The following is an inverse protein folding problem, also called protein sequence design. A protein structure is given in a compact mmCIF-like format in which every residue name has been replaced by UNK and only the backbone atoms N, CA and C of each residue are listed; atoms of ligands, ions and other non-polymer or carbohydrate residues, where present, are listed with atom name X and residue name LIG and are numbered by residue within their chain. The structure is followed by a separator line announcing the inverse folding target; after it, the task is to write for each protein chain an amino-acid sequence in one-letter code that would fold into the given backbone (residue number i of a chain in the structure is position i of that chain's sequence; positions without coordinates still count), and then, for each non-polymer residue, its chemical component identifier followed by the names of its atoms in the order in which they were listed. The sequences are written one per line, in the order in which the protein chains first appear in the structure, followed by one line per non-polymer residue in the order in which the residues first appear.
data_IF_186704906619
#
_entry.id   IF_186704906619
#
_cell.length_a   1.000
_cell.length_b   1.000
_cell.length_c   1.000
_cell.angle_alpha   90.00
_cell.angle_beta   90.00
_cell.angle_gamma   90.00
#
_symmetry.space_group_name_H-M   'P 1'
#
loop_
_entity.id
_entity.type
_entity.pdbx_description
1 polymer ?
#
# COMPACT_ATOMS: atom_id res chain seq x y z
N UNK A 1 -6.92 -0.91 20.91
CA UNK A 1 -6.91 -2.07 20.15
C UNK A 1 -5.41 -2.48 19.67
N UNK A 2 -4.71 -3.40 20.01
CA UNK A 2 -3.37 -3.11 19.22
C UNK A 2 -3.12 -3.13 18.03
N UNK A 3 -2.27 -2.88 17.22
CA UNK A 3 -2.44 -2.72 15.90
C UNK A 3 -2.64 -4.24 15.33
N UNK A 4 -3.65 -4.34 14.78
CA UNK A 4 -4.13 -5.87 14.23
C UNK A 4 -3.75 -5.20 12.64
N UNK A 5 -3.15 -6.50 11.43
CA UNK A 5 -3.07 -6.56 10.06
C UNK A 5 -4.59 -7.96 10.06
N UNK A 6 -6.02 -6.92 9.38
CA UNK A 6 -7.45 -7.99 9.36
C UNK A 6 -7.17 -7.93 7.94
N UNK A 7 -7.56 -9.38 7.43
CA UNK A 7 -7.94 -9.32 6.22
C UNK A 7 -9.22 -9.04 5.63
N UNK A 8 -9.63 -8.56 4.25
CA UNK A 8 -10.48 -7.80 4.01
C UNK A 8 -10.89 -8.03 2.45
N UNK A 9 -12.11 -7.70 1.89
CA UNK A 9 -11.87 -7.45 0.45
C UNK A 9 -12.32 -6.26 0.00
N UNK A 10 -11.87 -6.11 -0.48
CA UNK A 10 -12.10 -4.48 -1.78
C UNK A 10 -13.42 -4.61 -2.10
N UNK A 11 -14.26 -3.21 -2.20
CA UNK A 11 -15.21 -3.85 -2.87
C UNK A 11 -15.33 -3.58 -4.57
N UNK A 12 -16.09 -4.12 -5.52
CA UNK A 12 -16.47 -3.68 -6.76
C UNK A 12 -15.84 -2.69 -7.21
N UNK A 13 -14.47 -2.55 -8.23
CA UNK A 13 -13.97 -1.81 -9.09
C UNK A 13 -14.83 -0.86 -9.47
N UNK A 14 -14.34 0.36 -9.36
CA UNK A 14 -15.19 1.56 -10.51
C UNK A 14 -14.87 1.65 -11.86
N UNK A 15 -15.17 2.30 -12.63
CA UNK A 15 -14.53 2.36 -14.29
C UNK A 15 -13.61 3.60 -13.93
N UNK A 16 -12.44 3.01 -14.66
CA UNK A 16 -11.36 4.17 -14.85
C UNK A 16 -11.61 4.80 -16.36
N UNK A 17 -10.77 5.91 -16.56
CA UNK A 17 -11.48 6.34 -18.28
C UNK A 17 -10.48 5.67 -19.11
N UNK A 18 -10.79 4.99 -20.68
CA UNK A 18 -10.07 4.42 -21.30
C UNK A 18 -8.71 5.01 -21.50
N UNK A 19 -8.47 6.32 -21.66
CA UNK A 19 -7.48 6.96 -22.11
C UNK A 19 -6.55 7.15 -20.46
N UNK A 20 -6.52 6.43 -19.34
CA UNK A 20 -5.91 6.68 -18.12
C UNK A 20 -5.58 5.57 -18.12
N UNK A 21 -6.03 4.42 -18.88
CA UNK A 21 -5.46 2.98 -19.05
C UNK A 21 -4.63 3.02 -19.86
N UNK A 22 -5.04 3.36 -21.23
CA UNK A 22 -3.51 3.43 -22.13
C UNK A 22 -2.45 4.16 -22.34
N UNK A 23 -2.45 5.13 -21.08
CA UNK A 23 -1.49 5.84 -20.92
C UNK A 23 -0.56 4.67 -19.92
N UNK A 24 -1.05 4.41 -19.08
CA UNK A 24 -0.49 3.48 -17.96
C UNK A 24 0.14 2.16 -18.81
N UNK A 25 -0.66 1.60 -19.66
CA UNK A 25 -0.06 0.72 -20.67
C UNK A 25 0.86 0.97 -21.40
N UNK A 26 1.33 2.18 -21.88
CA UNK A 26 2.09 2.41 -22.49
C UNK A 26 3.52 3.02 -21.79
N UNK A 27 3.32 2.72 -20.70
CA UNK A 27 4.43 2.68 -19.49
C UNK A 27 5.58 1.63 -19.20
N UNK A 28 6.92 1.79 -18.55
CA UNK A 28 7.12 0.93 -18.26
C UNK A 28 6.42 0.47 -16.89
N UNK A 29 6.50 -1.05 -16.69
CA UNK A 29 5.62 -1.49 -15.89
C UNK A 29 5.49 -0.71 -13.84
N UNK A 30 7.05 -0.44 -13.78
CA UNK A 30 7.25 0.14 -12.24
C UNK A 30 6.48 1.28 -12.46
N UNK A 31 7.42 1.84 -13.57
CA UNK A 31 6.86 3.22 -13.99
C UNK A 31 5.20 3.49 -13.80
N UNK A 32 4.48 2.84 -14.73
CA UNK A 32 2.87 2.57 -14.13
C UNK A 32 2.16 2.64 -13.16
N UNK A 33 3.16 1.74 -12.40
CA UNK A 33 2.68 1.76 -10.90
C UNK A 33 2.59 3.08 -10.47
N UNK A 34 3.90 3.35 -10.04
CA UNK A 34 4.70 4.61 -9.82
C UNK A 34 3.67 5.89 -10.11
N UNK A 35 3.07 6.31 -11.45
CA UNK A 35 2.32 6.88 -12.32
C UNK A 35 0.72 6.68 -11.61
N UNK A 36 0.45 5.51 -10.99
CA UNK A 36 -0.78 4.87 -10.52
C UNK A 36 -1.21 5.38 -9.27
N UNK A 37 0.07 5.40 -8.56
CA UNK A 37 0.01 6.08 -7.47
C UNK A 37 -0.46 7.44 -7.19
N UNK A 38 0.53 8.43 -8.13
CA UNK A 38 0.20 9.83 -8.88
C UNK A 38 -1.15 10.01 -8.50
N UNK A 39 -1.84 9.29 -9.35
CA UNK A 39 -3.17 9.09 -9.72
C UNK A 39 -4.29 9.25 -8.74
N UNK A 40 -4.00 8.28 -7.89
CA UNK A 40 -4.39 7.98 -6.25
C UNK A 40 -4.06 8.96 -5.23
N UNK A 41 -3.29 9.60 -5.22
CA UNK A 41 -2.79 10.58 -4.14
C UNK A 41 -3.39 11.89 -4.91
N UNK A 42 -4.07 12.27 -5.93
CA UNK A 42 -4.24 13.37 -6.56
C UNK A 42 -6.72 13.21 -6.20
N UNK A 43 -6.80 12.19 -5.71
CA UNK A 43 -8.10 11.75 -4.96
C UNK A 43 -8.23 11.81 -3.68
N UNK A 44 -6.95 12.17 -2.98
CA UNK A 44 -6.82 12.18 -1.56
C UNK A 44 -6.92 10.62 -0.81
N UNK A 45 -6.15 9.68 -1.68
CA UNK A 45 -6.66 8.25 -1.52
C UNK A 45 -5.84 8.07 -0.98
N UNK A 46 -4.60 8.72 -0.38
CA UNK A 46 -3.57 8.24 0.47
C UNK A 46 -2.83 9.66 1.07
N UNK A 47 -2.09 9.86 1.81
CA UNK A 47 -0.84 10.98 2.71
C UNK A 47 0.50 10.14 2.23
N UNK A 48 0.62 9.03 2.18
CA UNK A 48 1.95 8.56 1.98
C UNK A 48 1.45 6.86 0.72
N UNK A 49 1.96 6.59 0.17
CA UNK A 49 1.95 5.16 -0.50
C UNK A 49 3.31 4.85 -0.71
N UNK A 50 3.51 3.07 -0.95
CA UNK A 50 4.52 2.56 -0.75
C UNK A 50 4.07 1.18 -1.72
N UNK A 51 4.90 0.97 -2.85
CA UNK A 51 5.48 0.34 -3.36
C UNK A 51 6.54 -0.86 -3.46
N UNK A 52 5.61 -2.20 -3.30
CA UNK A 52 6.92 -3.25 -3.27
C UNK A 52 6.86 -4.02 -4.16
N UNK A 53 8.03 -4.69 -5.24
CA UNK A 53 8.20 -5.57 -5.66
C UNK A 53 8.33 -6.87 -5.47
N UNK A 54 7.92 -8.06 -5.68
CA UNK A 54 8.07 -9.50 -5.14
C UNK A 54 9.12 -9.59 -6.61
N UNK A 55 10.35 -10.33 -6.26
CA UNK A 55 11.59 -10.82 -7.17
C UNK A 55 10.74 -12.46 -7.65
N UNK A 56 11.62 -12.73 -8.37
CA UNK A 56 11.53 -14.39 -8.76
C UNK A 56 11.81 -15.18 -8.04
N UNK A 57 12.96 -14.85 -6.48
CA UNK A 57 13.20 -15.58 -5.75
C UNK A 57 12.21 -15.32 -4.49
N UNK A 58 10.61 -14.71 -4.63
CA UNK A 58 9.59 -14.36 -3.79
C UNK A 58 10.38 -13.35 -2.78
N UNK A 59 10.87 -12.49 -2.81
CA UNK A 59 11.77 -11.67 -2.00
C UNK A 59 11.05 -10.20 -2.61
N UNK A 60 10.60 -9.79 -1.48
CA UNK A 60 10.19 -8.54 -1.88
C UNK A 60 10.84 -7.16 -1.69
N UNK A 61 10.97 -6.09 -2.83
CA UNK A 61 11.97 -4.96 -2.60
C UNK A 61 10.99 -4.06 -2.63
N UNK A 62 11.89 -2.91 -1.95
CA UNK A 62 10.95 -1.91 -2.22
C UNK A 62 11.60 -0.72 -3.32
N UNK A 63 10.56 -0.52 -4.20
CA UNK A 63 10.65 0.13 -5.61
C UNK A 63 10.46 1.48 -5.46
N UNK A 64 9.43 1.93 -4.63
CA UNK A 64 9.21 3.64 -4.26
C UNK A 64 8.40 3.80 -3.34
N UNK A 65 8.49 4.98 -2.78
CA UNK A 65 7.40 5.45 -1.52
C UNK A 65 7.45 7.37 -2.37
N UNK A 66 5.90 7.57 -2.07
CA UNK A 66 5.72 8.64 -2.77
C UNK A 66 4.70 9.64 -1.58
N UNK A 67 4.55 10.89 -1.54
CA UNK A 67 3.37 11.83 -0.79
C UNK A 67 4.56 12.14 0.54
N UNK A 68 3.65 12.73 1.08
CA UNK A 68 4.56 13.24 2.90
C UNK A 68 5.27 12.43 3.33
N UNK A 69 6.36 12.51 3.88
CA UNK A 69 7.64 12.38 4.81
C UNK A 69 7.81 10.95 3.62
N UNK A 70 8.15 10.58 2.67
CA UNK A 70 8.36 10.33 1.57
C UNK A 70 9.68 9.04 1.63
N UNK A 71 10.91 10.83 2.12
CA UNK A 71 11.99 10.19 2.26
C UNK A 71 12.42 9.73 3.69
N UNK A 72 11.42 9.99 4.95
CA UNK A 72 11.58 9.41 6.15
C UNK A 72 11.61 8.12 6.30
N UNK A 73 10.25 7.68 5.41
CA UNK A 73 9.58 6.50 4.96
C UNK A 73 10.46 6.03 4.38
N UNK A 74 10.81 5.93 3.38
CA UNK A 74 12.02 5.25 2.32
C UNK A 74 13.05 4.88 3.23
N UNK A 75 13.29 5.72 4.13
CA UNK A 75 15.13 5.29 4.71
C UNK A 75 14.33 4.64 6.21
N UNK A 76 13.09 4.27 7.22
CA UNK A 76 12.50 3.43 7.61
C UNK A 76 12.75 1.97 6.55
N UNK A 77 12.03 2.03 6.17
CA UNK A 77 12.11 0.33 5.27
C UNK A 77 13.21 -0.03 4.59
N UNK A 78 13.91 0.87 4.07
CA UNK A 78 15.40 0.31 3.54
C UNK A 78 16.14 -0.99 5.08
N UNK A 79 16.26 0.38 6.09
CA UNK A 79 16.89 -0.28 7.46
C UNK A 79 15.81 -1.00 8.07
N UNK A 80 14.43 -1.66 7.48
CA UNK A 80 13.73 -2.52 8.45
C UNK A 80 13.64 -3.81 8.51
N UNK A 81 13.92 -4.42 9.15
CA UNK A 81 13.29 -6.12 9.17
C UNK A 81 11.75 -6.13 8.99
N UNK A 82 11.63 -6.57 7.87
CA UNK A 82 10.39 -7.04 6.86
C UNK A 82 9.71 -6.18 6.14
N UNK A 83 8.65 -6.40 5.51
CA UNK A 83 7.90 -5.87 4.49
C UNK A 83 6.32 -5.74 4.44
N UNK A 84 5.80 -4.83 3.82
CA UNK A 84 4.28 -4.99 3.66
C UNK A 84 3.76 -5.96 3.21
N UNK A 85 5.08 -6.48 1.53
CA UNK A 85 4.94 -7.40 0.80
C UNK A 85 4.42 -9.11 1.54
N UNK A 86 5.46 -9.01 2.73
CA UNK A 86 5.64 -10.60 3.08
C UNK A 86 4.06 -10.71 3.80
N UNK A 87 3.54 -9.87 4.42
CA UNK A 87 2.19 -9.53 5.12
C UNK A 87 1.15 -10.10 4.22
N UNK A 88 1.34 -9.44 2.91
CA UNK A 88 0.32 -10.23 1.87
C UNK A 88 0.93 -11.97 1.41
N UNK A 89 2.33 -11.84 0.89
CA UNK A 89 2.08 -13.31 0.91
C UNK A 89 1.69 -14.72 1.89
N UNK A 90 1.86 -14.01 3.03
CA UNK A 90 1.48 -15.16 4.50
C UNK A 90 -0.24 -14.79 4.18
N UNK A 91 -1.08 -13.70 3.88
CA UNK A 91 -2.37 -13.71 4.18
C UNK A 91 -3.24 -13.99 2.90
N UNK A 92 -2.26 -13.52 1.77
CA UNK A 92 -2.90 -13.96 0.49
C UNK A 92 -4.46 -13.06 0.04
N UNK A 93 -4.50 -12.14 1.18
CA UNK A 93 -6.02 -11.35 0.50
C UNK A 93 -5.09 -9.37 0.97
N UNK A 94 -6.27 -8.91 0.55
CA UNK A 94 -5.74 -6.95 1.79
C UNK A 94 -6.08 -7.59 3.01
N UNK A 95 -4.85 -6.36 3.26
CA UNK A 95 -5.07 -5.95 5.00
C UNK A 95 -5.71 -4.56 5.17
N UNK A 96 -5.98 -4.35 6.00
CA UNK A 96 -6.59 -3.36 6.78
C UNK A 96 -5.63 -3.13 8.07
N UNK A 97 -4.66 -2.11 8.07
CA UNK A 97 -3.73 -2.04 9.15
C UNK A 97 -4.53 -0.69 10.04
N UNK A 98 -4.67 -1.15 11.11
CA UNK A 98 -5.64 0.14 12.29
C UNK A 98 -5.24 -0.61 13.67
N UNK A 99 -5.20 0.31 14.36
CA UNK A 99 -4.96 0.27 15.66
C UNK A 99 -4.65 1.58 16.80
N UNK A 100 -4.77 1.23 18.17
CA UNK A 100 -3.26 2.23 18.97
C UNK A 100 -1.98 1.11 19.17
N UNK A 101 -1.57 2.40 18.86
CA UNK A 101 0.10 1.80 18.92
C UNK A 101 0.81 2.61 20.30
N UNK A 102 1.57 1.71 20.95
CA UNK A 102 3.22 2.29 21.53
C UNK A 102 4.22 2.35 20.44
N UNK A 103 5.20 3.56 20.65
CA UNK A 103 6.70 3.42 20.22
C UNK A 103 7.12 1.80 20.36
N UNK A 104 7.06 1.63 22.00
CA UNK A 104 7.57 0.07 22.27
C UNK A 104 6.75 -0.56 22.24
N UNK A 105 5.82 -0.87 21.43
CA UNK A 105 4.98 -2.25 21.18
C UNK A 105 5.23 -2.98 20.03
N UNK A 106 5.91 -4.27 20.34
CA UNK A 106 6.22 -5.22 18.94
C UNK A 106 4.98 -5.35 18.37
N UNK A 107 4.38 -4.99 16.87
CA UNK A 107 4.24 -4.99 15.56
C UNK A 107 4.59 -6.16 14.46
N UNK A 108 3.36 -6.64 14.00
CA UNK A 108 4.12 -7.57 12.68
C UNK A 108 4.28 -6.71 11.82
N UNK A 109 3.98 -5.43 11.77
CA UNK A 109 4.58 -4.28 10.82
C UNK A 109 6.26 -4.37 10.75
N UNK A 110 6.57 -3.74 9.14
CA UNK A 110 8.14 -3.53 9.61
C UNK A 110 8.96 -3.04 10.22
N UNK A 111 9.79 -2.77 11.10
CA UNK A 111 10.55 -2.63 12.31
C UNK A 111 10.83 -0.88 11.82
N UNK A 112 10.07 0.06 12.76
CA UNK A 112 10.18 1.41 12.65
C UNK A 112 8.97 2.06 11.97
N UNK A 113 7.87 1.15 11.22
CA UNK A 113 6.81 2.15 10.85
C UNK A 113 5.72 2.54 11.39
N UNK A 114 5.68 1.73 12.61
CA UNK A 114 4.56 1.94 13.96
C UNK A 114 5.19 3.81 14.39
N UNK A 115 6.61 4.09 14.39
CA UNK A 115 6.75 5.06 15.14
C UNK A 115 6.84 6.22 13.82
N UNK A 116 6.44 5.95 12.94
CA UNK A 116 6.60 6.78 11.83
C UNK A 116 5.23 6.96 11.94
N UNK A 117 3.69 5.99 11.83
CA UNK A 117 2.34 6.51 12.03
C UNK A 117 2.18 7.44 13.03
N UNK A 118 2.96 7.17 14.00
CA UNK A 118 2.86 7.92 15.30
C UNK A 118 3.38 9.29 15.21
N UNK A 119 3.67 9.48 13.75
CA UNK A 119 4.64 11.26 13.81
C UNK A 119 4.91 11.83 15.00
N UNK A 120 5.67 11.21 15.90
CA UNK A 120 6.72 11.75 16.60
C UNK A 120 6.22 11.72 18.16
N UNK A 121 4.32 10.89 18.22
CA UNK A 121 3.54 10.75 19.68
C UNK A 121 4.44 9.42 20.14
N UNK A 122 4.41 9.15 21.21
CA UNK A 122 4.62 7.77 22.16
C UNK A 122 3.72 6.71 22.04
N UNK A 123 2.44 6.93 21.65
CA UNK A 123 1.53 6.71 21.83
C UNK A 123 0.01 6.83 21.03
N UNK A 124 -0.64 6.23 20.44
CA UNK A 124 -2.07 6.66 19.25
C UNK A 124 -2.52 5.83 18.79
N UNK A 125 -3.37 7.02 17.84
CA UNK A 125 -4.07 5.94 16.55
C UNK A 125 -2.65 5.55 15.58
N UNK A 126 -3.50 4.24 14.62
CA UNK A 126 -2.08 4.70 13.55
C UNK A 126 -2.95 5.01 12.51
N UNK A 127 -4.44 5.18 12.51
CA UNK A 127 -5.07 5.61 11.61
C UNK A 127 -5.77 4.61 10.21
N UNK A 128 -6.00 4.40 9.46
CA UNK A 128 -6.89 3.45 8.33
C UNK A 128 -6.21 3.59 7.44
N UNK A 129 -5.52 2.57 7.17
CA UNK A 129 -3.96 1.74 6.41
C UNK A 129 -4.67 0.84 5.28
N UNK A 130 -3.75 0.50 4.56
CA UNK A 130 -4.20 -0.65 3.30
C UNK A 130 -3.03 -1.50 2.41
N UNK A 131 -2.83 -2.53 2.93
CA UNK A 131 -1.89 -2.94 2.29
C UNK A 131 -2.34 -4.02 1.05
N UNK A 132 -2.78 -3.35 -0.54
CA UNK A 132 -3.24 -4.12 -1.21
C UNK A 132 -1.87 -5.40 -2.08
N UNK A 133 -2.45 -6.37 -2.42
CA UNK A 133 -1.98 -7.23 -3.08
C UNK A 133 -1.75 -6.72 -4.60
N UNK A 134 -0.55 -6.60 -5.16
CA UNK A 134 -0.41 -6.88 -6.70
C UNK A 134 -0.38 -8.11 -7.30
N UNK A 135 -1.55 -8.90 -8.02
CA UNK A 135 -1.23 -10.03 -8.40
C UNK A 135 -1.50 -10.43 -9.58
N UNK A 136 -1.06 -11.62 -10.03
CA UNK A 136 -1.48 -12.59 -10.92
C UNK A 136 -2.57 -13.24 -11.41
N UNK A 137 -3.06 -13.34 -12.38
CA UNK A 137 -4.15 -14.48 -12.70
C UNK A 137 -4.24 -15.34 -11.82
N UNK A 138 -3.09 -16.15 -11.24
CA UNK A 138 -2.96 -17.29 -10.80
C UNK A 138 -3.07 -17.31 -9.13
N UNK A 139 -3.43 -15.90 -8.83
CA UNK A 139 -3.20 -15.66 -7.53
C UNK A 139 -1.90 -15.65 -6.54
N UNK A 140 -0.76 -15.61 -7.61
CA UNK A 140 0.80 -15.19 -7.43
C UNK A 140 0.56 -13.92 -6.96
N UNK A 141 1.71 -13.48 -5.84
CA UNK A 141 1.80 -11.86 -5.40
C UNK A 141 2.91 -11.64 -6.32
N UNK A 142 2.82 -10.45 -6.68
CA UNK A 142 3.67 -9.73 -7.70
C UNK A 142 4.21 -8.22 -6.70
N UNK A 143 3.57 -8.08 -5.72
CA UNK A 143 4.01 -6.88 -5.27
C UNK A 143 3.13 -6.60 -3.95
N UNK A 144 3.21 -5.58 -3.57
CA UNK A 144 2.55 -4.67 -2.43
C UNK A 144 2.10 -3.47 -3.31
N UNK A 145 0.74 -2.56 -2.86
CA UNK A 145 0.71 -1.14 -2.63
C UNK A 145 -0.25 -0.99 -1.50
N UNK A 146 0.60 -0.04 -0.93
CA UNK A 146 0.61 0.27 0.53
C UNK A 146 -0.09 1.93 0.68
N UNK A 147 -1.45 1.93 1.27
CA UNK A 147 -1.85 3.28 1.21
C UNK A 147 -1.92 3.40 2.82
N UNK A 148 -1.37 4.97 3.23
CA UNK A 148 -0.98 5.27 4.68
C UNK A 148 -1.79 6.16 4.47
N UNK A 149 -2.75 6.16 5.59
CA UNK A 149 -3.59 7.76 6.21
C UNK A 149 -3.09 8.67 7.44
N UNK A 150 -3.34 9.50 7.44
CA UNK A 150 -3.12 10.21 8.45
C UNK A 150 -4.58 9.51 9.51
N UNK A 151 -3.95 9.50 11.04
CA UNK A 151 -4.63 9.46 11.89
C UNK A 151 -5.92 10.21 11.65
N UNK A 152 -6.25 11.44 11.36
CA UNK A 152 -6.94 12.02 11.83
C UNK A 152 -8.09 11.91 10.41
N UNK A 153 -7.69 11.62 8.80
CA UNK A 153 -8.13 11.29 7.55
C UNK A 153 -9.38 10.46 8.01
N UNK A 154 -9.37 9.69 8.81
CA UNK A 154 -10.71 8.57 9.11
C UNK A 154 -9.96 7.53 7.89
N UNK A 155 -11.14 6.35 7.46
CA UNK A 155 -10.99 5.13 6.28
C UNK A 155 -11.26 5.94 5.13
N UNK A 156 -10.89 5.58 3.69
CA UNK A 156 -11.02 5.79 2.58
C UNK A 156 -12.43 5.77 2.27
N UNK A 157 -13.34 6.75 1.77
CA UNK A 157 -14.62 7.32 1.81
C UNK A 157 -14.99 7.45 0.32
N UNK A 158 -16.25 7.45 0.46
CA UNK A 158 -16.95 7.55 -1.11
C UNK A 158 -16.20 6.73 -1.84
N UNK A 159 -16.12 7.18 -3.28
CA UNK A 159 -15.93 6.40 -4.29
C UNK A 159 -14.43 5.93 -4.15
N UNK A 160 -13.83 6.62 -3.35
CA UNK A 160 -12.08 5.81 -3.19
C UNK A 160 -11.84 4.84 -2.80
N UNK A 161 -12.63 3.73 -2.28
CA UNK A 161 -12.14 2.57 -2.55
C UNK A 161 -12.25 1.45 -3.70
N UNK A 162 -13.27 1.84 -4.27
CA UNK A 162 -13.59 1.72 -5.80
C UNK A 162 -12.91 2.05 -6.52
N UNK A 163 -12.63 2.99 -6.66
CA UNK A 163 -11.08 3.61 -7.34
C UNK A 163 -9.83 2.71 -7.36
N UNK A 164 -9.66 2.84 -6.16
CA UNK A 164 -8.38 1.78 -5.40
C UNK A 164 -8.57 0.86 -6.17
N UNK A 165 -9.45 0.02 -5.93
CA UNK A 165 -9.07 -1.24 -6.37
C UNK A 165 -9.47 -1.26 -7.75
N UNK A 166 -10.04 -0.23 -8.73
CA UNK A 166 -10.10 -0.91 -10.44
C UNK A 166 -8.68 -0.27 -10.44
N UNK A 167 -7.83 0.72 -9.65
CA UNK A 167 -6.14 1.03 -10.38
C UNK A 167 -5.67 -0.11 -9.91
N UNK A 168 -5.55 -0.75 -8.73
CA UNK A 168 -4.65 -1.66 -8.34
C UNK A 168 -5.03 -3.17 -9.39
N UNK A 169 -5.98 -3.42 -9.77
CA UNK A 169 -6.32 -4.71 -10.93
C UNK A 169 -5.54 -4.10 -11.78
N UNK A 170 -5.57 -2.80 -12.49
CA UNK A 170 -4.98 -2.31 -13.63
C UNK A 170 -3.30 -2.58 -13.98
N UNK A 171 -3.15 -2.13 -12.42
CA UNK A 171 -1.66 -2.00 -11.86
C UNK A 171 -0.95 -3.69 -12.39
N UNK A 172 -1.82 -4.29 -11.65
CA UNK A 172 -1.67 -6.24 -11.08
C UNK A 172 -1.63 -6.19 -13.08
N UNK A 173 -2.47 -6.05 -14.28
CA UNK A 173 -2.74 -6.63 -14.71
C UNK A 173 -1.13 -6.13 -15.81
N UNK A 174 -0.71 -4.91 -15.77
CA UNK A 174 0.10 -4.02 -16.77
C UNK A 174 1.83 -5.19 -15.72
N UNK A 175 1.76 -5.22 -14.29
CA UNK A 175 3.04 -5.70 -13.66
C UNK A 175 3.29 -7.28 -14.64
N UNK A 176 2.21 -7.98 -15.43
CA UNK A 176 2.06 -8.91 -15.06
C UNK A 176 2.81 -9.43 -17.24
N UNK A 177 2.52 -8.09 -17.84
CA UNK A 177 2.91 -8.60 -19.42
C UNK A 177 1.92 -9.30 -20.21
#
# INVERSE_FOLDING_TARGET
MPVALIPFNMPDPAEIPSHIIDALEAMEPDEAVKKGMELLMQIEAAETMVYERVDAEERPQLQCVLGRRASDLEAVLRDSNGSFAEAIIAQKSSLLVMGQASVDEESDLPSGVVDFLLDGASEGSTGFNYILPLSDHDGGVLGALTIMRSAGDGPLNHEQPNICEAMRLQLSAILRG
#
